data_IF_125691382255
#
_entry.id   IF_125691382255
#
_cell.length_a   1.000
_cell.length_b   1.000
_cell.length_c   1.000
_cell.angle_alpha   90.00
_cell.angle_beta   90.00
_cell.angle_gamma   90.00
#
_symmetry.space_group_name_H-M   'P 1'
#
loop_
_entity.id
_entity.type
_entity.pdbx_description
1 polymer ?
#
# COMPACT_ATOMS: atom_id res chain seq x y z
N UNK A 1 7.06 27.02 -37.82
CA UNK A 1 6.44 26.44 -38.38
C UNK A 1 6.46 24.75 -38.30
N UNK A 2 6.11 24.81 -36.56
CA UNK A 2 6.19 23.64 -36.26
C UNK A 2 5.51 22.17 -36.80
N UNK A 3 5.79 21.23 -37.62
CA UNK A 3 5.37 20.02 -38.83
C UNK A 3 4.85 19.18 -37.16
N UNK A 4 3.87 18.87 -37.60
CA UNK A 4 3.13 17.91 -36.49
C UNK A 4 4.00 17.14 -36.09
N UNK A 5 3.36 17.37 -34.77
CA UNK A 5 4.09 16.07 -33.86
C UNK A 5 2.69 14.82 -33.92
N UNK A 6 3.13 13.33 -34.28
CA UNK A 6 2.23 12.54 -34.67
C UNK A 6 1.84 11.59 -33.08
N UNK A 7 1.72 12.21 -32.21
CA UNK A 7 1.02 12.07 -31.07
C UNK A 7 1.36 10.77 -30.17
N UNK A 8 2.90 10.39 -30.82
CA UNK A 8 3.49 8.98 -30.03
C UNK A 8 4.80 9.83 -29.55
N UNK A 9 4.17 9.23 -27.80
CA UNK A 9 5.58 10.23 -27.14
C UNK A 9 6.38 9.12 -26.57
N UNK A 10 6.30 8.11 -26.88
CA UNK A 10 6.79 6.54 -26.12
C UNK A 10 8.32 6.47 -27.03
N UNK A 11 8.11 6.91 -28.14
CA UNK A 11 9.34 7.00 -29.36
C UNK A 11 9.93 8.07 -29.80
N UNK A 12 9.74 8.64 -29.34
CA UNK A 12 10.20 10.20 -29.32
C UNK A 12 11.76 10.98 -29.06
N UNK A 13 12.55 11.09 -29.35
CA UNK A 13 14.10 11.33 -29.14
C UNK A 13 13.75 13.36 -28.87
N UNK A 14 12.98 13.94 -28.77
CA UNK A 14 12.95 15.68 -29.02
C UNK A 14 12.40 15.74 -27.40
N UNK A 15 13.04 16.79 -27.16
CA UNK A 15 12.41 17.44 -26.06
C UNK A 15 11.55 18.63 -25.93
N UNK A 16 10.32 18.06 -25.57
CA UNK A 16 9.01 18.50 -26.11
C UNK A 16 8.21 19.21 -24.74
N UNK A 17 8.20 20.34 -24.78
CA UNK A 17 7.34 21.00 -23.47
C UNK A 17 5.53 20.58 -23.30
N UNK A 18 5.33 20.04 -24.35
CA UNK A 18 3.70 18.96 -24.11
C UNK A 18 3.89 17.30 -23.59
N UNK A 19 5.01 17.24 -23.45
CA UNK A 19 5.00 15.75 -22.72
C UNK A 19 4.82 15.85 -21.57
N UNK A 20 3.13 15.31 -21.52
CA UNK A 20 3.00 15.03 -20.09
C UNK A 20 3.79 13.64 -19.64
N UNK A 21 4.56 14.32 -17.97
CA UNK A 21 5.31 13.33 -17.62
C UNK A 21 4.87 11.71 -17.20
N UNK A 22 4.94 10.49 -18.01
CA UNK A 22 3.79 9.32 -17.77
C UNK A 22 3.63 9.32 -16.04
N UNK A 23 2.94 9.23 -15.31
CA UNK A 23 2.62 8.91 -14.49
C UNK A 23 2.90 7.67 -13.70
N UNK A 24 4.01 7.82 -12.43
CA UNK A 24 4.32 6.19 -11.97
C UNK A 24 3.85 5.59 -11.08
N UNK A 25 2.65 6.61 -11.01
CA UNK A 25 1.67 6.00 -9.77
C UNK A 25 1.15 5.00 -10.12
N UNK A 26 1.39 3.39 -9.57
CA UNK A 26 0.73 2.00 -9.62
C UNK A 26 -0.84 2.14 -9.28
N UNK A 27 -1.26 1.84 -10.26
CA UNK A 27 -2.88 1.57 -10.24
C UNK A 27 -3.39 0.51 -9.02
N UNK A 28 -4.41 0.59 -8.25
CA UNK A 28 -4.63 -0.25 -7.64
C UNK A 28 -5.48 -1.70 -7.79
N UNK A 29 -5.53 -2.54 -7.39
CA UNK A 29 -5.99 -3.90 -7.33
C UNK A 29 -7.42 -3.49 -8.04
N UNK A 30 -7.87 -3.81 -9.81
CA UNK A 30 -9.28 -3.51 -10.32
C UNK A 30 -10.43 -4.25 -9.13
N UNK A 31 -9.96 -4.40 -8.77
CA UNK A 31 -11.35 -5.35 -7.70
C UNK A 31 -11.64 -4.34 -6.80
N UNK A 32 -10.38 -3.58 -6.18
CA UNK A 32 -10.24 -2.75 -4.84
C UNK A 32 -11.55 -1.47 -4.79
N UNK A 33 -12.29 -1.07 -3.78
CA UNK A 33 -12.59 0.22 -3.74
C UNK A 33 -12.11 1.12 -2.71
N UNK A 34 -11.04 1.82 -3.02
CA UNK A 34 -10.44 3.18 -2.22
C UNK A 34 -11.33 4.14 -2.14
N UNK A 35 -11.67 4.87 -0.70
CA UNK A 35 -12.19 6.20 -0.83
C UNK A 35 -11.02 7.55 -0.90
N UNK A 36 -10.07 7.18 -0.31
CA UNK A 36 -8.97 8.31 0.16
C UNK A 36 -7.91 7.38 0.85
N UNK A 37 -6.96 7.60 0.34
CA UNK A 37 -5.28 7.24 0.73
C UNK A 37 -5.00 8.57 2.01
N UNK A 38 -4.31 7.93 2.92
CA UNK A 38 -3.27 9.12 4.14
C UNK A 38 -2.04 8.60 4.16
N UNK A 39 -1.25 9.11 3.57
CA UNK A 39 0.45 8.84 3.78
C UNK A 39 1.07 9.18 5.11
N UNK A 40 1.07 8.61 6.56
CA UNK A 40 1.72 8.92 7.42
C UNK A 40 3.25 8.85 7.36
N UNK A 41 4.17 9.89 6.81
CA UNK A 41 5.55 9.39 6.70
C UNK A 41 6.39 10.50 7.95
N UNK A 42 7.65 9.97 7.56
CA UNK A 42 8.70 10.36 9.05
C UNK A 42 9.81 10.06 8.59
N UNK A 43 11.21 10.98 8.10
CA UNK A 43 12.38 10.86 7.86
C UNK A 43 13.22 9.90 8.82
N UNK A 44 12.44 9.75 10.15
CA UNK A 44 13.07 9.44 11.60
C UNK A 44 12.43 8.05 12.26
N UNK A 45 13.03 7.52 12.45
CA UNK A 45 12.32 6.45 13.01
C UNK A 45 11.95 6.89 14.61
N UNK A 46 10.90 5.91 15.23
CA UNK A 46 10.49 6.12 16.20
C UNK A 46 9.76 7.26 17.07
N UNK A 47 9.35 8.02 15.79
CA UNK A 47 8.55 8.70 16.07
C UNK A 47 6.79 8.65 16.52
N UNK A 48 6.08 7.78 15.86
CA UNK A 48 5.20 6.94 16.54
C UNK A 48 4.38 6.99 14.71
N UNK A 49 5.15 7.08 13.73
CA UNK A 49 4.35 6.83 12.44
C UNK A 49 3.32 6.07 13.06
N UNK A 50 3.38 4.73 13.17
CA UNK A 50 2.70 3.17 13.52
C UNK A 50 1.61 4.07 14.50
N UNK A 51 2.11 3.98 15.60
CA UNK A 51 1.45 4.80 16.37
C UNK A 51 -0.38 6.28 16.11
N UNK A 52 0.51 6.62 15.22
CA UNK A 52 -0.50 7.91 14.65
C UNK A 52 -1.40 6.82 13.32
N UNK A 53 -0.92 5.92 12.44
CA UNK A 53 -1.79 5.12 11.64
C UNK A 53 -2.61 4.25 12.40
N UNK A 54 -2.37 3.66 13.43
CA UNK A 54 -3.15 2.82 14.14
C UNK A 54 -4.28 3.79 14.95
N UNK A 55 -4.36 4.83 15.32
CA UNK A 55 -5.22 6.30 15.96
C UNK A 55 -6.02 6.48 15.07
N UNK A 56 -5.70 6.79 13.76
CA UNK A 56 -6.02 7.24 12.92
C UNK A 56 -6.93 5.96 12.38
N UNK A 57 -6.83 4.45 11.91
CA UNK A 57 -8.00 4.20 11.77
C UNK A 57 -8.43 3.63 12.53
N UNK A 58 -8.31 3.78 13.89
CA UNK A 58 -9.48 3.06 15.02
C UNK A 58 -10.12 4.45 14.76
N UNK A 59 -10.08 5.56 14.66
CA UNK A 59 -10.80 6.77 14.93
C UNK A 59 -11.93 6.66 13.77
N UNK A 60 -11.19 6.23 13.03
CA UNK A 60 -12.20 6.13 11.60
C UNK A 60 -13.32 5.18 11.69
N UNK A 61 -12.67 4.06 12.11
CA UNK A 61 -13.61 3.09 12.39
C UNK A 61 -14.74 3.58 13.09
N UNK A 62 -14.25 3.64 14.61
CA UNK A 62 -15.34 4.32 15.57
C UNK A 62 -16.32 5.35 15.17
N UNK A 63 -16.23 6.15 14.12
CA UNK A 63 -17.00 7.03 13.27
C UNK A 63 -18.04 6.30 11.93
N UNK A 64 -17.91 4.84 12.19
CA UNK A 64 -18.62 4.49 11.23
C UNK A 64 -17.88 4.12 9.93
N UNK A 65 -16.86 4.49 9.71
CA UNK A 65 -16.01 4.07 8.04
C UNK A 65 -15.06 3.28 8.51
N UNK A 66 -14.76 2.83 6.94
CA UNK A 66 -13.88 1.33 6.76
C UNK A 66 -12.42 1.91 6.68
N UNK A 67 -11.75 1.76 7.81
CA UNK A 67 -10.36 1.99 7.37
C UNK A 67 -9.68 0.63 7.26
N UNK A 68 -8.70 0.62 6.44
CA UNK A 68 -7.35 0.36 5.77
C UNK A 68 -6.17 0.63 6.05
N UNK A 69 -5.30 -0.37 6.14
CA UNK A 69 -3.78 0.14 6.53
C UNK A 69 -2.64 -0.39 6.12
N UNK A 70 -1.75 -0.10 4.97
CA UNK A 70 -1.16 -0.68 4.69
C UNK A 70 0.17 -0.07 5.21
N UNK A 71 0.72 -1.53 5.74
CA UNK A 71 2.14 -1.38 6.67
C UNK A 71 3.29 -1.26 5.40
N UNK A 72 3.63 -0.11 5.16
CA UNK A 72 4.95 0.07 4.45
C UNK A 72 6.46 -0.22 5.37
N UNK A 73 6.64 -0.07 6.39
CA UNK A 73 7.64 -0.61 6.88
C UNK A 73 7.76 -2.10 6.78
N UNK A 74 9.01 -2.32 5.79
CA UNK A 74 9.26 -4.00 5.26
C UNK A 74 10.10 -4.12 6.43
N UNK A 75 11.00 -3.72 7.26
CA UNK A 75 12.18 -3.64 7.79
C UNK A 75 11.71 -4.03 9.20
N UNK A 76 10.41 -3.10 10.04
CA UNK A 76 9.83 -2.88 11.61
C UNK A 76 8.52 -3.38 11.40
N UNK A 77 8.18 -4.08 10.93
CA UNK A 77 6.24 -3.94 10.85
C UNK A 77 5.95 -4.52 11.90
N UNK A 78 5.29 -3.09 12.49
CA UNK A 78 4.55 -3.14 13.80
C UNK A 78 3.27 -2.90 14.01
N UNK A 79 2.21 -2.99 12.45
CA UNK A 79 0.87 -2.70 12.77
C UNK A 79 -0.11 -3.59 13.01
N UNK A 80 0.30 -4.67 12.72
CA UNK A 80 -0.56 -6.09 12.96
C UNK A 80 -0.25 -6.17 14.60
N UNK A 81 1.06 -6.05 14.80
CA UNK A 81 1.31 -6.25 16.51
C UNK A 81 0.69 -5.41 17.07
N UNK A 82 0.41 -3.71 16.84
CA UNK A 82 -0.51 -3.07 17.62
C UNK A 82 -1.90 -3.01 17.40
N UNK A 83 -2.57 -3.83 16.22
CA UNK A 83 -4.15 -4.27 16.36
C UNK A 83 -4.03 -5.72 17.14
N UNK A 84 -3.05 -6.62 17.64
CA UNK A 84 -3.85 -8.35 17.76
C UNK A 84 -3.17 -8.95 17.11
N UNK A 85 -3.46 -8.45 15.71
CA UNK A 85 -3.49 -9.31 14.48
C UNK A 85 -2.30 -10.25 14.23
N UNK A 86 -2.61 -11.80 14.58
CA UNK A 86 -1.16 -12.49 13.55
C UNK A 86 -2.20 -13.48 12.81
N UNK A 87 -3.77 -13.50 12.11
CA UNK A 87 -3.66 -14.05 11.21
C UNK A 87 -3.01 -14.12 10.03
N UNK A 88 -2.46 -14.67 9.29
CA UNK A 88 -2.04 -14.77 7.54
C UNK A 88 -2.98 -14.00 6.64
N UNK A 89 -2.73 -13.00 6.18
CA UNK A 89 -3.32 -12.68 4.84
C UNK A 89 -3.87 -14.09 3.88
N UNK A 90 -4.53 -14.09 3.68
CA UNK A 90 -5.24 -15.24 2.29
C UNK A 90 -5.42 -14.62 1.35
N UNK A 91 -4.58 -16.04 0.44
CA UNK A 91 -4.69 -15.46 -1.41
C UNK A 91 -5.44 -16.80 -2.20
N UNK A 92 -5.88 -16.40 -2.87
CA UNK A 92 -6.58 -17.10 -4.22
C UNK A 92 -6.21 -16.59 -5.24
N UNK A 93 -6.41 -17.07 -6.84
CA UNK A 93 -6.55 -16.69 -7.80
C UNK A 93 -7.12 -15.18 -7.93
N UNK A 94 -7.75 -14.28 -7.44
CA UNK A 94 -8.09 -13.20 -7.66
C UNK A 94 -7.32 -12.04 -7.13
N UNK A 95 -6.07 -12.84 -5.99
CA UNK A 95 -5.80 -11.84 -5.45
C UNK A 95 -5.24 -12.14 -4.05
N UNK A 96 -4.80 -10.94 -3.30
CA UNK A 96 -4.40 -11.28 -1.58
C UNK A 96 -5.42 -10.81 -1.45
N UNK A 97 -6.18 -10.67 -0.25
CA UNK A 97 -6.94 -10.81 1.07
C UNK A 97 -6.45 -10.07 2.35
N UNK A 98 -6.44 -8.45 2.73
CA UNK A 98 -5.67 -8.37 3.65
C UNK A 98 -6.64 -8.60 4.64
N UNK A 99 -5.92 -9.49 6.18
CA UNK A 99 -6.17 -9.53 7.36
C UNK A 99 -7.39 -8.85 8.04
N UNK A 100 -8.07 -8.88 8.52
CA UNK A 100 -9.07 -8.03 9.21
C UNK A 100 -9.24 -7.95 10.92
N UNK A 101 -9.14 -7.22 11.55
CA UNK A 101 -9.41 -7.33 13.18
C UNK A 101 -10.65 -7.63 13.31
N UNK A 102 -11.16 -7.63 14.56
CA UNK A 102 -12.40 -7.82 14.97
C UNK A 102 -13.17 -6.52 15.03
N UNK A 103 -12.69 -5.48 15.13
CA UNK A 103 -13.20 -4.14 14.63
C UNK A 103 -13.43 -3.81 13.37
N UNK A 104 -13.01 -4.95 12.96
CA UNK A 104 -13.44 -5.15 10.59
C UNK A 104 -12.61 -3.47 10.12
N UNK A 105 -11.08 -3.39 10.87
CA UNK A 105 -10.03 -2.88 10.02
C UNK A 105 -9.27 -4.00 9.21
N UNK A 106 -9.10 -3.52 7.91
CA UNK A 106 -8.29 -4.57 6.82
C UNK A 106 -6.78 -3.59 6.92
N UNK A 107 -5.99 -4.78 7.05
CA UNK A 107 -4.41 -4.51 7.44
C UNK A 107 -3.95 -5.57 6.05
N UNK A 108 -2.68 -4.89 6.39
CA UNK A 108 -1.77 -6.09 5.20
C UNK A 108 -0.10 -5.03 5.81
N UNK A 109 0.70 -6.33 5.60
CA UNK A 109 1.49 -6.10 6.04
C UNK A 109 2.69 -7.09 6.02
N UNK A 110 4.06 -7.40 5.48
CA UNK A 110 5.02 -8.55 4.99
C UNK A 110 4.60 -9.16 6.09
N UNK A 111 4.58 -8.95 7.45
CA UNK A 111 3.95 -9.95 8.27
C UNK A 111 3.22 -11.15 8.29
N UNK A 112 1.79 -10.76 7.39
CA UNK A 112 1.13 -11.32 7.33
C UNK A 112 0.89 -12.72 6.04
N UNK A 113 2.39 -12.47 5.09
CA UNK A 113 2.38 -13.41 4.10
C UNK A 113 3.55 -14.38 4.44
N UNK A 114 4.34 -14.26 5.58
CA UNK A 114 5.00 -15.24 6.37
C UNK A 114 4.29 -16.39 6.94
N UNK A 115 4.72 -17.51 7.00
CA UNK A 115 4.28 -18.92 7.51
C UNK A 115 4.81 -18.18 9.22
N UNK A 116 5.55 -17.92 9.25
CA UNK A 116 6.64 -17.90 10.81
C UNK A 116 6.77 -16.26 10.84
N UNK A 117 6.81 -15.61 12.08
CA UNK A 117 6.92 -14.40 12.29
C UNK A 117 8.58 -13.84 12.21
N UNK A 118 9.01 -14.93 12.87
CA UNK A 118 10.97 -15.12 13.05
C UNK A 118 11.47 -15.17 11.69
N UNK A 119 10.97 -15.67 10.41
CA UNK A 119 11.57 -16.08 8.97
C UNK A 119 12.62 -14.55 8.53
N UNK A 120 13.81 -14.75 8.59
CA UNK A 120 14.87 -13.73 8.35
C UNK A 120 14.40 -13.30 6.69
N UNK A 121 13.95 -12.41 6.57
CA UNK A 121 13.71 -11.58 5.22
C UNK A 121 14.48 -10.53 4.69
N UNK A 122 15.79 -11.34 4.09
CA UNK A 122 16.98 -10.95 3.32
C UNK A 122 16.25 -9.35 2.38
N UNK A 123 15.81 -8.31 2.53
CA UNK A 123 14.91 -7.57 1.62
C UNK A 123 16.09 -6.51 1.77
N UNK A 124 16.60 -6.65 -0.01
CA UNK A 124 17.41 -4.99 -0.09
C UNK A 124 16.59 -3.82 -0.96
N UNK A 125 16.60 -3.14 -1.16
CA UNK A 125 15.87 -1.64 -1.03
C UNK A 125 14.70 -1.51 -2.24
N UNK A 126 15.13 -2.34 -3.67
CA UNK A 126 14.60 -2.68 -4.65
C UNK A 126 13.33 -3.96 -4.76
N UNK A 127 13.59 -4.59 -3.86
CA UNK A 127 13.23 -5.57 -3.35
C UNK A 127 11.84 -5.26 -2.24
N UNK A 128 12.19 -4.19 -1.19
CA UNK A 128 11.09 -3.11 -0.50
C UNK A 128 10.33 -2.59 -1.68
N UNK A 129 10.69 -1.72 -2.43
CA UNK A 129 9.54 -1.20 -3.07
C UNK A 129 8.90 -1.95 -3.89
N UNK A 130 9.26 -2.90 -4.35
CA UNK A 130 8.11 -3.94 -5.32
C UNK A 130 7.31 -4.43 -4.33
N UNK A 131 7.50 -5.08 -2.85
CA UNK A 131 6.42 -5.24 -2.40
C UNK A 131 5.80 -4.71 -1.82
N UNK A 132 5.64 -3.35 -1.66
CA UNK A 132 5.31 -2.04 -1.04
C UNK A 132 4.19 -1.65 -2.14
N UNK A 133 4.68 -1.73 -3.76
CA UNK A 133 3.79 -2.30 -5.15
C UNK A 133 2.71 -2.98 -4.78
N UNK A 134 3.33 -4.29 -4.64
CA UNK A 134 2.05 -5.83 -4.68
C UNK A 134 1.16 -5.71 -3.74
N UNK A 135 1.52 -4.58 -2.62
CA UNK A 135 0.73 -4.30 -1.24
C UNK A 135 -0.67 -3.40 -2.32
N UNK A 136 -0.42 -3.03 -3.24
CA UNK A 136 -1.21 -2.17 -3.70
C UNK A 136 -1.70 -2.50 -4.96
N UNK A 137 -1.02 -3.12 -5.40
CA UNK A 137 -1.87 -3.91 -7.07
C UNK A 137 -2.03 -5.10 -6.76
N UNK A 138 -2.14 -5.86 -5.73
CA UNK A 138 -2.45 -7.52 -5.73
C UNK A 138 -3.10 -7.58 -4.46
N UNK A 139 -3.21 -6.73 -3.81
CA UNK A 139 -3.75 -6.82 -2.92
C UNK A 139 -5.55 -6.51 -2.78
N UNK A 140 -6.19 -6.66 -2.48
CA UNK A 140 -7.76 -6.46 -2.87
C UNK A 140 -8.49 -5.81 -1.55
N UNK A 141 -9.14 -4.74 -1.60
CA UNK A 141 -9.09 -3.47 -0.41
C UNK A 141 -10.62 -3.68 -0.73
N UNK A 142 -11.31 -4.18 0.25
CA UNK A 142 -12.88 -4.11 0.28
C UNK A 142 -13.64 -3.10 0.96
N UNK A 143 -13.69 -2.31 -0.11
CA UNK A 143 -14.19 -1.03 0.49
C UNK A 143 -13.92 -0.30 1.46
N UNK A 144 -13.09 0.13 1.18
CA UNK A 144 -12.29 0.90 2.10
C UNK A 144 -12.38 2.34 2.17
N UNK A 145 -12.96 3.62 3.06
CA UNK A 145 -13.05 5.00 2.77
C UNK A 145 -11.71 5.84 2.67
N UNK A 146 -10.68 5.35 3.36
CA UNK A 146 -9.91 5.76 4.17
C UNK A 146 -8.50 4.59 4.23
#
# INVERSE_FOLDING_TARGET
MSETCGGNCSSCSEACSERKPESLQAQPNPKSKIGKVIAVVSGKGGVGKSTVSAMLATAMQRTGRRAGVLDADITGPSIPKAFGVSECASADEEGIYPAVTESGIQIMSVNLLLEHEDDPVLWRGPIIAGAVEQFWTDVIWDNVDY
#
